data_IF_423199399467
#
_entry.id   IF_423199399467
#
_cell.length_a   1.000
_cell.length_b   1.000
_cell.length_c   1.000
_cell.angle_alpha   90.00
_cell.angle_beta   90.00
_cell.angle_gamma   90.00
#
_symmetry.space_group_name_H-M   'P 1'
#
loop_
_entity.id
_entity.type
_entity.pdbx_description
1 polymer ?
#
# COMPACT_ATOMS: atom_id res chain seq x y z
N UNK A 1 -14.35 13.87 -24.17
CA UNK A 1 -13.30 14.86 -23.68
C UNK A 1 -12.69 13.93 -22.49
N UNK A 2 -11.40 13.87 -21.51
CA UNK A 2 -11.25 13.49 -20.30
C UNK A 2 -11.65 13.87 -19.04
N UNK A 3 -11.74 12.45 -17.81
CA UNK A 3 -12.00 13.85 -16.73
C UNK A 3 -11.13 15.09 -16.12
N UNK A 4 -12.07 15.48 -15.93
CA UNK A 4 -11.29 17.56 -15.15
C UNK A 4 -9.91 16.82 -14.02
N UNK A 5 -8.95 17.63 -14.46
CA UNK A 5 -8.05 17.21 -13.20
C UNK A 5 -7.99 17.50 -11.44
N UNK A 6 -9.02 18.44 -11.85
CA UNK A 6 -9.08 18.78 -10.37
C UNK A 6 -10.47 17.69 -9.53
N UNK A 7 -10.95 17.27 -10.65
CA UNK A 7 -12.24 16.09 -9.89
C UNK A 7 -11.11 14.63 -9.94
N UNK A 8 -10.23 14.35 -10.55
CA UNK A 8 -9.52 13.50 -10.80
C UNK A 8 -8.63 13.61 -9.35
N UNK A 9 -8.02 14.98 -8.84
CA UNK A 9 -7.35 14.69 -8.18
C UNK A 9 -8.26 14.81 -6.39
N UNK A 10 -9.49 15.39 -6.12
CA UNK A 10 -10.43 15.23 -5.29
C UNK A 10 -11.01 13.58 -4.95
N UNK A 11 -11.20 13.16 -6.06
CA UNK A 11 -11.50 11.38 -6.14
C UNK A 11 -10.31 10.59 -5.41
N UNK A 12 -9.46 11.49 -6.07
CA UNK A 12 -8.11 10.67 -5.54
C UNK A 12 -7.75 10.68 -3.97
N UNK A 13 -8.29 12.06 -3.38
CA UNK A 13 -8.01 12.63 -2.17
C UNK A 13 -8.87 11.82 -1.12
N UNK A 14 -10.28 11.58 -1.86
CA UNK A 14 -11.40 10.88 -0.94
C UNK A 14 -10.86 9.73 -1.03
N UNK A 15 -10.91 8.87 -1.73
CA UNK A 15 -10.22 7.47 -2.10
C UNK A 15 -9.10 6.97 -1.16
N UNK A 16 -7.69 8.31 -0.93
CA UNK A 16 -6.70 8.43 0.10
C UNK A 16 -7.08 8.37 1.48
N UNK A 17 -8.53 8.49 1.53
CA UNK A 17 -8.90 8.54 3.36
C UNK A 17 -9.55 7.53 3.41
N UNK A 18 -9.76 6.71 2.88
CA UNK A 18 -10.38 5.33 3.25
C UNK A 18 -9.52 4.07 2.95
N UNK A 19 -8.84 3.93 4.45
CA UNK A 19 -7.78 3.00 4.44
C UNK A 19 -7.69 1.49 3.79
N UNK A 20 -9.04 1.23 3.61
CA UNK A 20 -9.41 0.09 2.84
C UNK A 20 -9.51 -0.22 1.86
N UNK A 21 -9.69 1.00 0.85
CA UNK A 21 -9.40 1.46 -0.85
C UNK A 21 -7.96 1.31 -1.44
N UNK A 22 -7.80 -0.02 -2.33
CA UNK A 22 -6.45 0.20 -2.44
C UNK A 22 -6.45 0.64 -3.82
N UNK A 23 -7.29 0.72 -4.73
CA UNK A 23 -6.87 1.58 -6.12
C UNK A 23 -8.21 2.00 -6.16
N UNK A 24 -8.26 3.00 -7.25
CA UNK A 24 -9.69 3.47 -7.95
C UNK A 24 -9.63 3.46 -9.14
N UNK A 25 -10.29 2.90 -10.71
CA UNK A 25 -9.46 2.90 -11.33
C UNK A 25 -11.06 3.66 -12.19
N UNK A 26 -10.68 4.76 -13.41
CA UNK A 26 -12.08 5.35 -13.99
C UNK A 26 -11.92 4.57 -15.18
N UNK A 27 -13.21 3.60 -15.70
CA UNK A 27 -13.39 3.16 -17.24
C UNK A 27 -14.86 3.67 -17.47
N UNK A 28 -15.40 2.77 -18.74
CA UNK A 28 -16.01 3.82 -19.38
C UNK A 28 -15.69 4.25 -20.83
N UNK A 29 -16.47 5.15 -21.38
CA UNK A 29 -16.27 6.35 -22.09
C UNK A 29 -15.45 7.26 -21.66
N UNK A 30 -15.14 7.60 -20.71
CA UNK A 30 -14.26 8.57 -20.48
C UNK A 30 -12.80 8.05 -20.17
N UNK A 31 -12.50 7.51 -19.73
CA UNK A 31 -11.21 6.37 -20.03
C UNK A 31 -10.74 6.35 -21.60
N UNK A 32 -11.65 5.55 -22.67
CA UNK A 32 -11.79 5.70 -23.79
C UNK A 32 -11.61 7.10 -24.15
N UNK A 33 -11.86 8.08 -24.18
CA UNK A 33 -11.96 9.87 -24.54
C UNK A 33 -13.19 9.42 -25.52
N UNK A 34 -14.05 9.17 -25.90
CA UNK A 34 -15.02 8.74 -26.51
C UNK A 34 -16.19 9.28 -25.82
N UNK A 35 -16.60 9.93 -24.78
CA UNK A 35 -17.29 10.64 -24.16
C UNK A 35 -18.36 11.80 -24.48
N UNK A 36 -19.35 11.84 -23.88
CA UNK A 36 -19.66 13.08 -24.28
C UNK A 36 -19.44 14.20 -22.83
N UNK A 37 -20.04 15.10 -23.27
CA UNK A 37 -19.66 16.28 -21.64
C UNK A 37 -20.79 15.92 -20.93
N UNK A 38 -22.20 15.43 -21.04
CA UNK A 38 -22.58 14.60 -19.86
C UNK A 38 -22.81 13.51 -19.73
N UNK A 39 -21.61 12.56 -20.09
CA UNK A 39 -21.67 10.89 -19.91
C UNK A 39 -20.60 11.28 -18.26
N UNK A 40 -21.35 10.39 -17.80
CA UNK A 40 -21.03 9.29 -16.43
C UNK A 40 -19.77 8.96 -16.24
N UNK A 41 -19.47 9.73 -15.03
CA UNK A 41 -18.20 9.26 -14.90
C UNK A 41 -17.97 7.75 -14.03
N UNK A 42 -17.85 6.48 -14.60
CA UNK A 42 -17.55 5.36 -13.63
C UNK A 42 -16.55 4.54 -13.35
N UNK A 43 -16.54 4.70 -12.19
CA UNK A 43 -15.65 4.35 -10.82
C UNK A 43 -15.35 2.76 -10.78
N UNK A 44 -14.31 1.98 -10.72
CA UNK A 44 -14.09 0.90 -10.44
C UNK A 44 -13.36 1.25 -9.15
N UNK A 45 -13.98 0.23 -8.37
CA UNK A 45 -13.41 0.58 -6.78
C UNK A 45 -12.59 -0.82 -6.00
N UNK A 46 -11.63 -0.36 -6.18
CA UNK A 46 -11.14 -2.08 -5.29
C UNK A 46 -10.72 -2.04 -3.63
N UNK A 47 -11.05 -3.11 -2.87
CA UNK A 47 -10.64 -3.10 -1.28
C UNK A 47 -9.96 -4.28 -0.98
N UNK A 48 -9.40 -3.85 0.00
CA UNK A 48 -8.67 -4.89 0.89
C UNK A 48 -9.41 -5.82 1.60
N UNK A 49 -10.84 -5.41 1.64
CA UNK A 49 -12.11 -6.75 2.21
C UNK A 49 -12.68 -6.71 1.72
N UNK A 50 -13.09 -7.84 1.32
CA UNK A 50 -14.16 -8.72 1.06
C UNK A 50 -15.77 -8.11 1.10
N UNK A 51 -15.40 -7.41 2.55
CA UNK A 51 -17.15 -6.74 2.76
C UNK A 51 -16.76 -5.36 3.44
N UNK A 52 -16.69 -4.57 2.52
CA UNK A 52 -16.21 -2.92 2.61
C UNK A 52 -17.28 -2.28 3.33
N UNK A 53 -16.95 -2.01 4.23
CA UNK A 53 -18.02 -1.41 5.84
C UNK A 53 -17.91 -0.19 5.35
N UNK A 54 -17.47 0.92 4.71
CA UNK A 54 -17.60 2.13 4.05
C UNK A 54 -17.96 2.50 3.30
N UNK A 55 -18.65 1.43 2.63
CA UNK A 55 -19.03 1.79 1.36
C UNK A 55 -20.38 2.60 1.08
N UNK A 56 -21.17 2.98 1.84
CA UNK A 56 -22.02 3.74 2.40
C UNK A 56 -21.50 5.41 2.03
N UNK A 57 -20.39 5.03 3.04
CA UNK A 57 -19.83 6.45 3.75
C UNK A 57 -19.03 7.25 2.24
N UNK A 58 -18.08 6.19 1.52
CA UNK A 58 -17.28 7.06 0.66
C UNK A 58 -18.45 6.92 -1.05
N UNK A 59 -19.63 6.39 -0.74
CA UNK A 59 -20.65 6.65 -1.91
C UNK A 59 -20.52 8.44 -1.65
N UNK A 60 -21.43 8.19 -0.38
CA UNK A 60 -22.17 9.70 -0.02
C UNK A 60 -20.85 11.07 -0.42
N UNK A 61 -19.19 10.94 0.26
CA UNK A 61 -17.98 11.49 -0.34
C UNK A 61 -18.58 11.70 -1.74
N UNK A 62 -18.52 10.92 -2.37
CA UNK A 62 -18.49 10.64 -4.07
C UNK A 62 -19.22 11.93 -4.41
N UNK A 63 -20.74 11.61 -4.31
CA UNK A 63 -22.11 12.42 -4.33
C UNK A 63 -21.48 13.94 -4.22
N UNK A 64 -20.73 14.38 -2.80
CA UNK A 64 -20.38 15.34 -2.50
C UNK A 64 -19.66 16.18 -3.09
N UNK A 65 -18.67 15.58 -4.92
CA UNK A 65 -18.17 16.38 -5.48
C UNK A 65 -18.93 17.53 -6.31
N UNK A 66 -17.99 18.64 -6.15
CA UNK A 66 -18.82 19.83 -6.91
C UNK A 66 -18.94 19.70 -8.76
N UNK A 67 -19.34 18.45 -9.08
CA UNK A 67 -19.74 18.38 -10.73
C UNK A 67 -21.70 17.86 -10.64
N UNK A 68 -21.84 17.79 -11.64
CA UNK A 68 -23.19 17.60 -12.41
C UNK A 68 -23.21 16.32 -12.95
N UNK A 69 -21.92 15.68 -13.04
CA UNK A 69 -22.10 14.53 -13.93
C UNK A 69 -22.05 13.38 -12.74
N UNK A 70 -23.38 12.30 -12.94
CA UNK A 70 -23.65 11.25 -12.29
C UNK A 70 -22.25 10.66 -12.03
N UNK A 71 -21.90 10.10 -11.07
CA UNK A 71 -20.82 9.31 -10.61
C UNK A 71 -21.06 8.06 -9.90
N UNK A 72 -21.00 6.61 -11.24
CA UNK A 72 -21.21 5.09 -10.96
C UNK A 72 -20.20 4.47 -10.29
N UNK A 73 -20.44 4.11 -9.04
CA UNK A 73 -19.42 3.20 -8.29
C UNK A 73 -19.49 1.71 -8.26
N UNK A 74 -18.60 1.25 -8.83
CA UNK A 74 -18.46 -0.44 -9.06
C UNK A 74 -17.35 -1.23 -7.70
N UNK A 75 -18.00 -1.37 -6.73
CA UNK A 75 -16.89 -1.90 -5.68
C UNK A 75 -16.77 -3.66 -6.86
N UNK A 76 -15.28 -4.03 -6.60
CA UNK A 76 -14.94 -4.93 -7.33
C UNK A 76 -14.96 -6.03 -6.24
N UNK A 77 -15.58 -7.08 -6.25
CA UNK A 77 -15.52 -8.02 -5.54
C UNK A 77 -15.26 -10.06 -6.73
N UNK A 78 -15.04 -10.60 -6.28
CA UNK A 78 -15.46 -11.87 -6.44
C UNK A 78 -16.72 -12.41 -6.97
N UNK A 79 -17.82 -11.79 -7.14
CA UNK A 79 -18.76 -11.46 -7.51
C UNK A 79 -19.26 -10.66 -8.85
N UNK A 80 -17.83 -9.86 -9.07
CA UNK A 80 -17.93 -9.04 -10.52
C UNK A 80 -17.81 -9.48 -11.86
N UNK A 81 -19.13 -8.94 -12.82
CA UNK A 81 -18.98 -10.07 -14.13
C UNK A 81 -17.61 -10.02 -14.67
N UNK A 82 -16.53 -10.80 -15.54
CA UNK A 82 -15.76 -11.17 -15.98
C UNK A 82 -15.88 -10.30 -17.39
N UNK A 83 -17.31 -9.96 -18.02
CA UNK A 83 -16.98 -8.80 -19.19
C UNK A 83 -16.15 -7.67 -18.33
N UNK A 84 -17.09 -7.42 -17.58
CA UNK A 84 -16.90 -6.04 -17.02
C UNK A 84 -15.39 -5.99 -16.44
N UNK A 85 -15.17 -6.40 -15.78
CA UNK A 85 -13.45 -6.69 -14.99
C UNK A 85 -12.32 -6.47 -16.53
N UNK A 86 -12.93 -7.50 -17.63
CA UNK A 86 -12.08 -7.40 -18.67
C UNK A 86 -11.88 -5.82 -19.43
N UNK A 87 -13.06 -5.17 -19.23
CA UNK A 87 -13.06 -3.69 -20.29
C UNK A 87 -12.20 -2.80 -18.70
N UNK A 88 -12.50 -2.98 -17.48
CA UNK A 88 -12.03 -2.37 -16.77
C UNK A 88 -10.15 -2.04 -16.71
N UNK A 89 -9.81 -3.34 -16.81
CA UNK A 89 -8.35 -3.57 -17.17
C UNK A 89 -8.13 -3.10 -18.87
N UNK A 90 -8.82 -3.46 -19.49
CA UNK A 90 -8.13 -2.75 -20.94
C UNK A 90 -8.08 -1.07 -21.11
N UNK A 91 -9.29 -0.56 -20.73
CA UNK A 91 -9.43 0.88 -21.30
C UNK A 91 -9.15 1.33 -20.13
N UNK A 92 -9.42 1.06 -19.01
CA UNK A 92 -9.44 1.70 -18.06
C UNK A 92 -7.86 2.62 -17.03
N UNK A 93 -8.01 3.62 -16.57
CA UNK A 93 -7.56 4.98 -16.39
C UNK A 93 -7.06 4.91 -14.64
N UNK A 94 -6.19 4.31 -14.32
CA UNK A 94 -5.94 4.51 -12.32
C UNK A 94 -5.94 6.15 -12.20
N UNK A 95 -7.00 6.57 -11.11
CA UNK A 95 -6.94 7.73 -10.45
C UNK A 95 -6.37 7.68 -9.38
N UNK A 96 -6.47 6.37 -8.30
CA UNK A 96 -5.48 6.37 -6.99
C UNK A 96 -4.85 4.92 -7.32
N UNK A 97 -3.62 4.84 -6.98
CA UNK A 97 -4.01 3.63 -5.82
C UNK A 97 -2.99 3.20 -5.08
N UNK A 98 -3.27 3.25 -3.58
CA UNK A 98 -2.21 3.05 -2.84
C UNK A 98 -1.24 1.65 -3.41
N UNK A 99 0.25 1.91 -3.25
CA UNK A 99 0.88 0.82 -3.47
C UNK A 99 0.82 -0.20 -2.80
N UNK A 100 0.72 -1.59 -3.65
CA UNK A 100 0.58 -2.77 -2.39
C UNK A 100 2.00 -2.71 -1.53
N UNK A 101 1.61 -3.14 -0.47
CA UNK A 101 2.69 -3.21 0.64
C UNK A 101 3.98 -3.89 0.05
N UNK A 102 3.70 -4.59 -1.00
CA UNK A 102 4.76 -5.04 -1.60
C UNK A 102 5.95 -3.94 -2.19
N UNK A 103 5.00 -3.13 -2.56
CA UNK A 103 5.74 -1.92 -3.48
C UNK A 103 6.00 -0.99 -2.49
N UNK A 104 5.37 -0.70 -1.79
CA UNK A 104 6.21 0.17 -0.40
C UNK A 104 7.68 -0.53 0.01
N UNK A 105 7.38 -1.32 0.73
CA UNK A 105 8.76 -2.43 1.19
C UNK A 105 9.90 -2.57 0.28
N UNK A 106 9.43 -2.91 -1.30
CA UNK A 106 10.44 -2.62 -2.70
C UNK A 106 11.17 -1.07 -2.14
N UNK A 107 10.17 -0.35 -2.25
CA UNK A 107 10.69 1.03 -2.40
C UNK A 107 11.83 1.51 -1.02
N UNK A 108 11.35 0.86 0.11
CA UNK A 108 11.83 0.81 1.66
C UNK A 108 13.33 0.33 1.44
N UNK A 109 13.27 -1.27 1.00
CA UNK A 109 14.75 -1.48 0.70
C UNK A 109 15.71 -1.31 0.04
N UNK A 110 15.10 0.24 -1.43
CA UNK A 110 16.15 0.33 -1.92
C UNK A 110 16.54 1.77 -1.10
N UNK A 111 15.82 2.60 -0.90
CA UNK A 111 16.22 3.46 0.53
C UNK A 111 17.22 3.14 0.94
N UNK A 112 17.18 2.16 2.06
CA UNK A 112 17.96 1.69 2.99
C UNK A 112 19.73 1.20 2.31
N UNK A 113 19.39 0.48 1.27
CA UNK A 113 20.59 0.61 0.20
C UNK A 113 20.99 1.71 0.22
N UNK A 114 20.78 2.92 -0.58
CA UNK A 114 20.86 4.08 -0.75
C UNK A 114 21.81 4.68 0.57
N UNK A 115 21.10 4.46 2.11
CA UNK A 115 21.13 5.07 3.44
C UNK A 115 22.80 4.04 3.68
N UNK A 116 23.06 2.79 3.24
CA UNK A 116 24.05 2.08 3.66
C UNK A 116 25.27 2.58 2.55
N UNK A 117 24.85 2.60 1.81
CA UNK A 117 26.62 3.07 0.75
C UNK A 117 26.44 4.85 1.11
N UNK A 118 26.04 5.65 1.52
CA UNK A 118 26.06 6.94 1.80
C UNK A 118 26.76 6.80 3.12
N UNK A 119 26.44 5.95 4.67
CA UNK A 119 26.55 5.91 5.50
C UNK A 119 28.21 5.77 6.10
N UNK A 120 28.25 4.54 4.64
CA UNK A 120 29.90 3.87 4.81
C UNK A 120 30.64 4.98 3.71
N UNK A 121 30.22 5.79 3.29
CA UNK A 121 31.32 6.56 2.43
C UNK A 121 31.73 7.91 3.61
N UNK A 122 30.59 8.19 4.17
CA UNK A 122 30.99 9.63 5.17
C UNK A 122 29.88 9.43 6.63
N UNK A 123 30.22 8.62 7.22
CA UNK A 123 29.63 8.01 8.66
C UNK A 123 29.78 9.54 9.55
N UNK A 124 28.60 9.48 9.77
CA UNK A 124 28.40 10.88 10.99
C UNK A 124 26.67 10.43 11.83
N UNK A 125 26.48 11.01 12.70
CA UNK A 125 25.30 10.66 13.80
C UNK A 125 24.33 10.46 13.29
N UNK A 126 24.01 12.07 12.41
CA UNK A 126 23.14 12.26 11.37
C UNK A 126 22.37 11.02 10.64
N UNK A 127 23.51 10.88 9.81
CA UNK A 127 23.17 9.87 8.62
C UNK A 127 23.10 8.34 9.39
N UNK A 128 23.58 8.39 10.65
CA UNK A 128 23.21 6.56 11.46
C UNK A 128 22.28 6.56 11.56
N UNK A 129 21.58 7.87 12.35
CA UNK A 129 19.94 8.01 12.84
C UNK A 129 19.07 7.93 11.76
N UNK A 130 19.15 8.28 10.43
CA UNK A 130 18.42 8.26 9.29
C UNK A 130 18.66 6.78 9.16
N UNK A 131 19.79 5.88 9.35
CA UNK A 131 19.74 5.16 8.80
C UNK A 131 19.26 3.79 9.45
N UNK A 132 19.15 3.85 10.68
CA UNK A 132 18.64 3.44 11.82
C UNK A 132 16.86 3.59 11.63
N UNK A 133 16.59 4.75 11.39
CA UNK A 133 14.84 4.87 11.00
C UNK A 133 14.82 4.26 9.97
N UNK A 134 15.65 4.16 8.79
CA UNK A 134 15.07 3.42 7.55
C UNK A 134 14.88 1.82 7.73
N UNK A 135 15.94 1.60 8.41
CA UNK A 135 16.12 -0.04 8.92
C UNK A 135 14.88 -0.27 9.55
N UNK A 136 14.26 0.12 10.19
CA UNK A 136 13.00 0.00 11.19
C UNK A 136 11.78 0.48 10.79
N UNK A 137 11.85 0.85 9.71
CA UNK A 137 10.58 1.45 8.27
C UNK A 137 10.69 -0.09 7.64
N UNK A 138 11.58 -0.65 7.30
CA UNK A 138 11.60 -1.79 6.50
C UNK A 138 11.43 -3.11 6.84
N UNK A 139 11.82 -3.22 8.56
CA UNK A 139 11.32 -4.11 9.20
C UNK A 139 9.72 -4.43 9.60
N UNK A 140 9.32 -3.04 9.85
CA UNK A 140 7.86 -2.82 9.56
C UNK A 140 7.02 -3.24 8.46
N UNK A 141 7.56 -2.91 7.54
CA UNK A 141 6.93 -3.03 6.32
C UNK A 141 7.13 -4.37 5.29
N UNK A 142 8.17 -4.91 6.00
CA UNK A 142 8.95 -6.40 5.65
C UNK A 142 7.35 -7.57 6.23
N UNK A 143 7.32 -7.58 7.33
CA UNK A 143 6.45 -8.29 8.11
C UNK A 143 4.55 -7.97 7.62
N UNK A 144 4.28 -6.71 7.80
CA UNK A 144 3.32 -6.41 6.88
C UNK A 144 3.02 -6.83 5.93
N UNK A 145 3.97 -7.05 4.81
CA UNK A 145 3.96 -7.48 3.52
C UNK A 145 3.63 -9.02 3.37
N UNK A 146 4.57 -9.68 4.52
CA UNK A 146 4.55 -10.74 4.65
C UNK A 146 3.03 -11.80 5.13
N UNK A 147 2.34 -10.63 6.14
CA UNK A 147 0.90 -10.80 7.16
C UNK A 147 -0.04 -10.68 5.88
N UNK A 148 0.05 -9.64 4.83
CA UNK A 148 -0.72 -9.55 3.96
C UNK A 148 -1.20 -11.01 3.17
N UNK A 149 0.32 -11.04 2.18
CA UNK A 149 0.10 -12.60 1.73
C UNK A 149 -0.52 -13.72 2.62
N UNK A 150 -0.34 -14.36 3.39
CA UNK A 150 -0.40 -15.15 4.68
C UNK A 150 -1.98 -15.10 4.73
N UNK A 151 -2.84 -14.18 4.99
CA UNK A 151 -3.62 -13.97 5.26
C UNK A 151 -4.17 -13.56 3.75
N UNK A 152 -4.27 -13.61 2.62
CA UNK A 152 -4.24 -14.24 1.56
C UNK A 152 -4.57 -15.96 0.77
N UNK A 153 -3.62 -16.53 1.71
CA UNK A 153 -3.39 -18.21 1.82
C UNK A 153 -4.68 -18.74 2.62
N UNK A 154 -5.14 -17.61 3.37
CA UNK A 154 -6.37 -18.26 4.19
C UNK A 154 -5.74 -18.34 5.68
N UNK A 155 -4.39 -17.71 6.75
CA UNK A 155 -4.25 -17.61 7.70
C UNK A 155 -4.85 -16.02 8.28
N UNK A 156 -5.90 -16.48 8.92
CA UNK A 156 -6.69 -14.90 9.51
C UNK A 156 -6.13 -15.29 10.82
N UNK A 157 -5.67 -15.91 12.04
CA UNK A 157 -5.07 -15.71 12.93
C UNK A 157 -3.91 -15.33 13.58
N UNK A 158 -2.92 -15.07 12.26
CA UNK A 158 -1.65 -14.75 13.22
C UNK A 158 -1.25 -13.23 13.13
N UNK A 159 -1.13 -13.18 14.61
CA UNK A 159 -0.67 -11.90 15.03
C UNK A 159 0.57 -11.51 15.65
N UNK A 160 1.18 -10.50 14.93
CA UNK A 160 2.22 -9.55 15.70
C UNK A 160 3.64 -10.52 14.51
N UNK A 161 4.71 -9.63 14.54
CA UNK A 161 6.10 -9.77 13.57
C UNK A 161 6.49 -11.45 13.67
N UNK A 162 6.97 -11.39 14.65
CA UNK A 162 7.37 -12.75 15.24
C UNK A 162 6.71 -13.99 14.77
N UNK A 163 5.86 -14.32 14.94
CA UNK A 163 4.77 -15.23 14.22
C UNK A 163 4.30 -15.34 12.83
N UNK A 164 4.26 -13.95 11.95
CA UNK A 164 3.93 -13.78 11.12
C UNK A 164 5.66 -13.87 10.21
N UNK A 165 6.90 -13.45 10.72
CA UNK A 165 7.66 -14.23 9.85
C UNK A 165 8.13 -15.51 10.28
N UNK A 166 7.76 -16.24 11.20
CA UNK A 166 8.21 -18.08 11.03
C UNK A 166 6.77 -18.76 10.17
N UNK A 167 5.47 -17.97 10.16
CA UNK A 167 4.78 -18.29 9.45
C UNK A 167 5.17 -18.28 7.31
N UNK A 168 5.60 -17.13 7.31
CA UNK A 168 6.66 -16.55 6.36
C UNK A 168 7.54 -17.90 5.66
N UNK A 169 8.21 -18.31 6.59
CA UNK A 169 9.47 -19.06 6.00
C UNK A 169 9.01 -20.74 5.91
N UNK A 170 7.61 -20.86 7.20
CA UNK A 170 6.87 -21.99 6.53
C UNK A 170 6.70 -22.29 5.37
N UNK A 171 5.94 -21.33 4.70
CA UNK A 171 5.39 -21.25 3.15
C UNK A 171 6.49 -20.46 2.46
N UNK A 172 7.86 -20.64 2.79
CA UNK A 172 8.86 -20.35 1.59
C UNK A 172 8.86 -18.65 1.26
N UNK A 173 7.89 -18.09 1.84
CA UNK A 173 8.38 -16.94 1.99
C UNK A 173 9.67 -15.94 1.49
N UNK A 174 10.07 -16.28 2.49
CA UNK A 174 11.73 -16.24 3.10
C UNK A 174 12.64 -17.59 3.52
N UNK A 175 13.98 -17.03 3.14
CA UNK A 175 14.97 -18.43 3.32
C UNK A 175 15.64 -18.69 4.65
N UNK A 176 15.35 -17.52 5.45
CA UNK A 176 15.82 -18.31 6.56
C UNK A 176 15.43 -17.42 8.02
N UNK A 177 14.38 -17.83 8.48
CA UNK A 177 13.87 -17.53 10.18
C UNK A 177 14.59 -16.52 10.70
N UNK A 178 15.51 -17.13 11.09
CA UNK A 178 16.62 -17.13 12.34
C UNK A 178 17.13 -15.27 11.67
N UNK A 179 17.91 -15.13 10.84
CA UNK A 179 17.70 -13.33 10.68
C UNK A 179 17.02 -12.55 10.97
N UNK A 180 15.36 -13.25 9.62
CA UNK A 180 13.95 -12.39 10.57
C UNK A 180 13.64 -12.11 11.71
N UNK A 181 14.17 -12.94 12.32
CA UNK A 181 14.25 -13.31 14.27
C UNK A 181 14.92 -11.80 14.66
N UNK A 182 16.28 -12.06 14.46
CA UNK A 182 17.14 -10.91 15.00
C UNK A 182 17.10 -9.46 14.42
N UNK A 183 16.51 -9.12 13.15
CA UNK A 183 16.17 -7.89 12.81
C UNK A 183 15.25 -7.51 13.36
N UNK A 184 13.75 -8.21 14.02
CA UNK A 184 12.75 -7.63 15.06
C UNK A 184 13.24 -7.64 15.89
N UNK A 185 14.10 -8.25 16.74
CA UNK A 185 14.71 -7.92 17.73
C UNK A 185 15.46 -6.61 17.50
N UNK A 186 16.64 -6.86 16.82
CA UNK A 186 16.94 -5.50 16.45
C UNK A 186 16.85 -3.94 16.70
N UNK A 187 15.36 -3.99 15.67
CA UNK A 187 14.48 -3.35 15.48
C UNK A 187 13.54 -2.67 17.17
N UNK A 188 13.58 -3.70 17.57
CA UNK A 188 13.13 -3.58 19.15
C UNK A 188 13.74 -3.03 19.86
N UNK A 189 15.34 -3.12 19.45
CA UNK A 189 16.53 -2.45 20.52
C UNK A 189 16.43 -0.40 20.12
N UNK A 190 16.19 -0.77 19.12
CA UNK A 190 16.08 0.77 17.96
C UNK A 190 15.81 1.83 18.93
N UNK A 191 14.05 0.93 19.46
CA UNK A 191 13.22 2.71 20.43
C UNK A 191 13.79 2.40 21.45
N UNK A 192 14.49 1.76 21.98
CA UNK A 192 15.48 2.08 23.59
C UNK A 192 16.59 3.03 23.37
N UNK A 193 17.27 3.50 21.53
CA UNK A 193 18.09 4.13 22.22
C UNK A 193 18.39 5.33 22.42
N UNK A 194 18.08 6.03 23.99
CA UNK A 194 18.73 6.79 24.43
C UNK A 194 20.44 6.84 24.59
N UNK A 195 20.71 5.59 24.29
CA UNK A 195 22.35 4.80 24.58
C UNK A 195 23.54 4.84 23.21
N UNK A 196 24.00 5.93 23.50
CA UNK A 196 24.95 6.08 22.65
C UNK A 196 25.81 4.23 21.79
N UNK A 197 26.02 3.61 22.85
CA UNK A 197 26.68 2.30 22.74
C UNK A 197 25.83 1.53 21.22
N UNK A 198 24.67 1.39 22.14
CA UNK A 198 23.46 0.51 21.47
C UNK A 198 23.45 0.80 19.75
N UNK A 199 23.40 2.03 19.93
CA UNK A 199 23.19 2.96 18.11
C UNK A 199 24.48 2.82 17.67
N UNK A 200 26.05 2.42 18.08
CA UNK A 200 26.98 2.15 17.33
C UNK A 200 26.95 0.74 16.30
N UNK A 201 26.39 0.04 18.11
CA UNK A 201 26.58 -1.39 17.59
C UNK A 201 25.22 -1.90 16.28
N UNK A 202 24.40 -1.08 16.16
CA UNK A 202 22.97 -1.67 15.32
C UNK A 202 23.76 -1.03 13.76
N UNK A 203 24.20 -0.27 14.14
CA UNK A 203 25.33 0.64 12.80
C UNK A 203 26.20 0.13 11.94
N UNK A 204 26.71 -1.33 12.46
CA UNK A 204 28.03 -2.01 12.20
C UNK A 204 27.31 -3.00 10.94
#
# INVERSE_FOLDING_TARGET
>A
MALAQHLENQISQIAYSFPKIEKVILFGSRARGDCRETSDIDLAVFTSDKVFKDKLLFTEQMDRLDTLLKIDLVFVSDTTDMALLKNIWKDGKVIMEKGSKLANYQKAVSRLREAVSIFQKEPDDLKRDGLIQRFEFCCELAWKTCREYLTGLGYEEINGPKPVMREAFANRLIDDERIWIELLNDRNRTSHIYDEETAVEIGE
#
